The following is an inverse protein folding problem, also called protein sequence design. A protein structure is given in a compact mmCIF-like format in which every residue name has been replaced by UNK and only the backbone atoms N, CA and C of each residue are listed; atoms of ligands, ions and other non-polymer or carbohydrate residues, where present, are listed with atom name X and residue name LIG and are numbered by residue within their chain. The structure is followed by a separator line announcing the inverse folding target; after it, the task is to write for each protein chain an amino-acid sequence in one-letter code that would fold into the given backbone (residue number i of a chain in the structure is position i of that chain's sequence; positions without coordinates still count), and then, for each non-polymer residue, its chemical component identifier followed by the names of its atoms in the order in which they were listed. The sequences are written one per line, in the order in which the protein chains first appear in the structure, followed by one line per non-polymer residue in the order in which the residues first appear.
data_IF_857266444175
#
_entry.id   IF_857266444175
#
_cell.length_a   1.000
_cell.length_b   1.000
_cell.length_c   1.000
_cell.angle_alpha   90.00
_cell.angle_beta   90.00
_cell.angle_gamma   90.00
#
_symmetry.space_group_name_H-M   'P 1'
#
loop_
_entity.id
_entity.type
_entity.pdbx_description
1 polymer ?
#
# COMPACT_ATOMS: atom_id res chain seq x y z
N UNK A 1 73.59 15.49 26.93
CA UNK A 1 72.51 15.28 26.67
C UNK A 1 72.20 14.09 25.32
N UNK A 2 71.33 12.78 26.28
CA UNK A 2 71.63 11.52 25.17
C UNK A 2 70.26 11.77 24.13
N UNK A 3 70.67 11.02 22.73
CA UNK A 3 69.89 11.15 21.60
C UNK A 3 68.60 10.27 22.18
N UNK A 4 68.46 9.60 23.32
CA UNK A 4 67.08 8.56 23.79
C UNK A 4 65.89 9.41 24.08
N UNK A 5 65.69 10.46 24.53
CA UNK A 5 64.23 10.94 23.99
C UNK A 5 63.92 11.92 23.43
N UNK A 6 64.21 11.95 22.14
CA UNK A 6 63.14 11.88 20.75
C UNK A 6 62.85 10.89 19.95
N UNK A 7 63.18 9.77 20.78
CA UNK A 7 62.82 8.31 19.84
C UNK A 7 61.57 7.82 20.83
N UNK A 8 61.38 8.19 21.97
CA UNK A 8 60.04 7.49 22.76
C UNK A 8 59.29 8.68 22.20
N UNK A 9 59.34 9.63 22.65
CA UNK A 9 58.52 10.77 21.88
C UNK A 9 57.63 10.83 20.78
N UNK A 10 58.35 10.30 19.54
CA UNK A 10 58.16 10.09 18.48
C UNK A 10 57.07 8.41 18.36
N UNK A 11 57.33 7.97 19.19
CA UNK A 11 56.76 6.73 18.80
C UNK A 11 55.35 6.66 20.03
N UNK A 12 55.22 7.48 20.37
CA UNK A 12 53.55 7.95 21.30
C UNK A 12 52.68 8.65 20.54
N UNK A 13 53.32 9.42 19.73
CA UNK A 13 52.69 9.89 19.37
C UNK A 13 52.42 9.61 17.84
N UNK A 14 52.98 8.96 17.14
CA UNK A 14 52.73 8.02 16.10
C UNK A 14 51.37 7.07 16.54
N UNK A 15 51.73 6.08 17.64
CA UNK A 15 50.52 5.32 18.53
C UNK A 15 49.09 6.04 18.67
N UNK A 16 49.31 7.23 18.81
CA UNK A 16 48.05 8.40 19.22
C UNK A 16 47.59 8.53 17.89
N UNK A 17 48.28 9.19 16.98
CA UNK A 17 47.39 8.98 15.29
C UNK A 17 47.12 7.91 15.33
N UNK A 18 47.67 6.78 14.93
CA UNK A 18 46.79 5.31 14.56
C UNK A 18 45.63 5.32 15.39
N UNK A 19 45.69 5.32 16.80
CA UNK A 19 44.35 4.80 17.61
C UNK A 19 43.14 6.16 17.46
N UNK A 20 43.66 7.25 17.11
CA UNK A 20 42.62 8.16 16.88
C UNK A 20 42.01 8.30 15.13
N UNK A 21 42.71 7.61 14.14
CA UNK A 21 42.30 7.39 12.64
C UNK A 21 41.76 6.03 12.53
N UNK A 22 42.14 5.38 13.63
CA UNK A 22 41.21 3.97 13.74
C UNK A 22 40.39 4.09 14.29
N UNK A 23 39.87 5.24 15.08
CA UNK A 23 38.33 5.75 16.25
C UNK A 23 37.96 6.37 15.04
N UNK A 24 38.39 7.09 14.89
CA UNK A 24 37.67 8.36 13.17
C UNK A 24 37.13 6.94 12.42
N UNK A 25 37.59 6.27 11.71
CA UNK A 25 37.53 5.33 10.76
C UNK A 25 36.34 3.88 11.44
N UNK A 26 36.51 3.93 12.51
CA UNK A 26 35.12 2.99 13.35
C UNK A 26 33.79 4.10 13.58
N UNK A 27 34.30 5.35 13.94
CA UNK A 27 33.38 6.46 14.51
C UNK A 27 32.49 6.62 12.66
N UNK A 28 33.26 7.00 11.70
CA UNK A 28 32.44 7.20 10.55
C UNK A 28 31.42 6.50 9.66
N UNK A 29 31.18 5.46 9.84
CA UNK A 29 29.93 4.72 9.66
C UNK A 29 28.83 5.16 10.67
N UNK A 30 29.01 5.23 12.08
CA UNK A 30 28.43 5.65 13.39
C UNK A 30 27.72 6.93 12.41
N UNK A 31 28.86 7.47 12.50
CA UNK A 31 29.00 9.10 12.15
C UNK A 31 27.51 9.59 10.83
N UNK A 32 28.22 8.86 9.54
CA UNK A 32 27.41 8.55 8.23
C UNK A 32 26.16 8.67 8.41
N UNK A 33 25.83 6.95 9.18
CA UNK A 33 24.56 6.99 9.54
C UNK A 33 23.59 7.88 10.30
N UNK A 34 24.31 8.36 11.28
CA UNK A 34 23.90 9.83 12.34
C UNK A 34 23.73 10.88 11.29
N UNK A 35 24.66 11.58 10.18
CA UNK A 35 24.15 12.51 9.27
C UNK A 35 23.19 12.43 8.31
N UNK A 36 23.31 11.04 7.89
CA UNK A 36 22.19 10.46 7.15
C UNK A 36 20.56 10.51 7.64
N UNK A 37 20.55 10.02 8.72
CA UNK A 37 19.28 10.23 9.70
C UNK A 37 19.20 11.57 10.35
N UNK A 38 19.81 12.20 10.50
CA UNK A 38 19.97 13.63 11.04
C UNK A 38 18.30 14.77 10.38
N UNK A 39 17.82 14.42 9.29
CA UNK A 39 16.19 14.88 8.83
C UNK A 39 15.72 14.09 9.73
N UNK A 40 15.86 12.61 9.89
CA UNK A 40 14.69 11.77 10.23
C UNK A 40 14.86 12.42 12.13
N UNK A 41 15.70 12.52 12.74
CA UNK A 41 15.76 13.26 13.96
C UNK A 41 15.09 14.18 13.95
N UNK A 42 15.60 15.17 12.96
CA UNK A 42 14.69 16.62 13.11
C UNK A 42 13.08 16.79 12.96
N UNK A 43 12.86 15.63 11.72
CA UNK A 43 11.25 15.34 11.79
C UNK A 43 10.65 14.42 13.03
N UNK A 44 11.67 13.91 13.45
CA UNK A 44 10.59 13.04 14.93
C UNK A 44 10.40 14.44 15.68
N UNK A 45 11.42 14.87 16.25
CA UNK A 45 11.41 16.01 16.87
C UNK A 45 10.64 17.10 16.48
N UNK A 46 10.30 17.27 15.64
CA UNK A 46 9.46 18.25 14.92
C UNK A 46 8.02 17.84 15.41
N UNK A 47 7.60 16.81 14.75
CA UNK A 47 6.23 15.72 14.68
C UNK A 47 6.09 15.45 16.51
N UNK A 48 6.66 15.84 17.49
CA UNK A 48 6.82 15.94 19.26
C UNK A 48 6.08 16.71 19.42
N UNK A 49 6.43 18.26 18.87
CA UNK A 49 6.33 19.31 19.01
C UNK A 49 4.72 20.30 18.46
N UNK A 50 4.51 19.49 16.57
CA UNK A 50 3.33 20.08 15.81
C UNK A 50 2.81 18.44 15.45
N UNK A 51 2.11 17.61 16.68
CA UNK A 51 1.57 16.50 16.36
C UNK A 51 0.27 16.48 14.98
N UNK A 52 0.48 15.74 14.06
CA UNK A 52 -0.27 15.85 12.81
C UNK A 52 -1.33 15.53 13.10
N UNK A 53 -2.96 15.83 12.97
CA UNK A 53 -4.34 15.37 12.93
C UNK A 53 -4.63 14.03 12.78
N UNK A 54 -4.80 13.89 13.98
CA UNK A 54 -5.49 12.19 14.20
C UNK A 54 -6.05 11.53 12.87
N UNK A 55 -7.29 12.36 12.12
CA UNK A 55 -8.06 11.75 11.53
C UNK A 55 -7.51 12.70 10.27
N UNK A 56 -7.94 12.48 8.89
CA UNK A 56 -7.93 13.16 7.45
C UNK A 56 -8.94 14.55 8.04
N UNK A 57 -8.33 15.43 8.00
CA UNK A 57 -9.45 17.16 7.75
C UNK A 57 -9.68 16.80 6.14
N UNK A 58 -10.88 16.49 5.71
CA UNK A 58 -11.35 16.43 5.13
C UNK A 58 -13.18 17.54 5.48
N UNK A 59 -13.48 18.34 4.39
CA UNK A 59 -14.86 18.74 4.55
C UNK A 59 -15.76 17.67 4.72
N UNK A 60 -16.73 17.96 5.10
CA UNK A 60 -18.00 16.57 5.17
C UNK A 60 -18.31 16.52 3.74
N UNK A 61 -18.72 15.68 3.64
CA UNK A 61 -18.91 15.64 1.83
C UNK A 61 -20.15 16.36 1.29
N UNK A 62 -19.81 17.14 0.56
CA UNK A 62 -21.04 17.93 -0.45
C UNK A 62 -22.55 17.27 -0.46
N UNK A 63 -22.14 16.12 -0.79
CA UNK A 63 -23.64 15.17 -0.91
C UNK A 63 -23.91 14.24 0.69
N UNK A 64 -25.08 13.93 0.98
CA UNK A 64 -25.34 13.17 2.33
C UNK A 64 -26.55 12.30 1.85
N UNK A 65 -26.08 10.86 1.45
CA UNK A 65 -27.41 9.71 1.43
C UNK A 65 -26.94 9.49 2.95
N UNK A 66 -28.65 9.38 3.11
CA UNK A 66 -29.10 8.95 4.60
C UNK A 66 -29.18 7.35 4.42
N UNK A 67 -28.86 6.61 5.16
CA UNK A 67 -28.10 5.54 5.08
C UNK A 67 -29.38 4.58 5.75
N UNK A 68 -30.31 4.29 4.98
CA UNK A 68 -31.52 3.20 5.31
C UNK A 68 -30.22 1.90 5.96
N UNK A 69 -31.42 1.93 7.09
CA UNK A 69 -30.58 0.58 8.13
C UNK A 69 -30.45 -0.77 6.97
N UNK A 70 -29.77 -1.56 7.74
CA UNK A 70 -29.92 -2.69 6.67
C UNK A 70 -31.12 -3.11 6.51
N UNK A 71 -31.48 -3.41 5.36
CA UNK A 71 -32.66 -4.08 5.08
C UNK A 71 -32.19 -6.07 4.81
N UNK A 72 -32.91 -6.78 5.08
CA UNK A 72 -32.38 -7.98 5.18
C UNK A 72 -32.97 -8.31 3.23
N UNK A 73 -31.74 -9.23 3.03
CA UNK A 73 -31.69 -9.04 1.31
C UNK A 73 -33.12 -9.91 0.67
N UNK A 74 -33.57 -9.03 -0.28
CA UNK A 74 -34.91 -10.06 -0.95
C UNK A 74 -34.18 -11.29 -1.96
N UNK A 75 -35.16 -12.32 -1.29
CA UNK A 75 -35.26 -13.43 -2.45
C UNK A 75 -34.72 -13.63 -3.64
N UNK A 76 -34.12 -14.61 -4.67
CA UNK A 76 -33.30 -13.85 -5.99
C UNK A 76 -35.47 -14.68 -6.37
N UNK A 77 -35.70 -14.09 -7.14
CA UNK A 77 -36.41 -14.30 -8.81
C UNK A 77 -37.15 -13.04 -9.58
N UNK A 78 -36.51 -12.36 -10.73
CA UNK A 78 -37.27 -11.70 -11.75
C UNK A 78 -38.01 -10.15 -10.88
N UNK A 79 -37.49 -9.31 -11.78
CA UNK A 79 -37.93 -8.46 -12.74
C UNK A 79 -37.48 -7.24 -13.19
N UNK A 80 -37.23 -7.23 -14.38
CA UNK A 80 -36.82 -5.81 -15.03
C UNK A 80 -38.01 -5.31 -15.44
N UNK A 81 -37.30 -3.72 -15.42
CA UNK A 81 -38.20 -2.61 -15.85
C UNK A 81 -39.05 -1.87 -14.20
N UNK A 82 -38.59 -1.31 -13.56
CA UNK A 82 -38.78 0.20 -13.37
C UNK A 82 -37.53 0.89 -12.32
N UNK A 83 -36.84 1.96 -12.84
CA UNK A 83 -35.80 3.02 -12.65
C UNK A 83 -36.31 4.24 -13.54
N UNK A 84 -37.60 4.66 -13.40
CA UNK A 84 -37.70 6.10 -13.57
C UNK A 84 -38.23 6.96 -12.26
N UNK A 85 -37.90 7.68 -12.05
CA UNK A 85 -37.74 8.86 -11.04
C UNK A 85 -37.22 8.57 -9.32
N UNK A 86 -35.93 8.46 -9.57
CA UNK A 86 -35.30 9.08 -8.55
C UNK A 86 -34.53 11.05 -8.75
N UNK A 87 -35.40 11.67 -8.26
CA UNK A 87 -35.36 13.01 -8.43
C UNK A 87 -34.04 13.89 -7.94
N UNK A 88 -33.12 14.02 -9.00
CA UNK A 88 -31.81 14.57 -8.60
C UNK A 88 -32.36 15.96 -8.25
N UNK A 89 -31.97 16.43 -6.61
CA UNK A 89 -31.64 17.72 -6.09
C UNK A 89 -30.30 17.70 -6.48
N UNK A 90 -29.63 18.00 -7.78
CA UNK A 90 -28.68 18.58 -7.49
C UNK A 90 -28.53 19.95 -6.53
N UNK A 91 -27.37 19.68 -5.59
CA UNK A 91 -27.03 20.82 -5.17
C UNK A 91 -26.43 22.04 -5.98
N UNK A 92 -26.83 23.24 -6.27
CA UNK A 92 -26.69 24.61 -7.21
C UNK A 92 -25.13 24.85 -6.47
N UNK A 93 -24.44 24.73 -7.03
CA UNK A 93 -23.01 25.32 -7.01
C UNK A 93 -22.22 25.79 -8.64
N UNK A 94 -22.69 27.03 -9.02
CA UNK A 94 -22.19 27.63 -10.34
C UNK A 94 -21.50 26.96 -11.58
N UNK A 95 -22.36 27.31 -12.64
CA UNK A 95 -22.47 26.48 -13.99
C UNK A 95 -20.92 27.18 -14.89
N UNK A 96 -20.02 26.85 -13.94
CA UNK A 96 -18.72 27.02 -14.76
C UNK A 96 -18.27 25.89 -15.46
N UNK A 97 -17.61 25.66 -16.49
CA UNK A 97 -17.59 25.00 -17.03
C UNK A 97 -16.90 23.48 -17.28
N UNK A 98 -18.23 22.33 -17.19
CA UNK A 98 -17.90 20.97 -16.77
C UNK A 98 -17.15 20.57 -18.19
N UNK A 99 -15.50 19.96 -18.45
CA UNK A 99 -15.08 20.08 -19.09
C UNK A 99 -14.92 18.24 -19.51
N UNK A 100 -15.46 17.18 -20.51
CA UNK A 100 -15.04 16.34 -20.83
C UNK A 100 -14.13 15.46 -19.72
N UNK A 101 -14.62 14.52 -18.97
CA UNK A 101 -13.56 13.46 -17.90
C UNK A 101 -12.80 12.56 -18.66
N UNK A 102 -11.27 12.84 -18.12
CA UNK A 102 -10.48 11.87 -18.76
C UNK A 102 -10.85 10.34 -17.83
N UNK A 103 -10.82 9.43 -18.81
CA UNK A 103 -10.80 7.90 -17.90
C UNK A 103 -10.28 7.90 -17.52
N UNK A 104 -10.23 7.74 -16.31
CA UNK A 104 -9.50 7.46 -15.02
C UNK A 104 -8.59 6.05 -15.14
N UNK A 105 -7.53 5.97 -15.90
CA UNK A 105 -6.49 5.02 -16.16
C UNK A 105 -5.80 4.64 -14.22
N UNK A 106 -6.74 2.99 -13.98
CA UNK A 106 -6.43 3.11 -12.86
C UNK A 106 -4.83 2.17 -12.15
N UNK A 107 -4.06 3.37 -11.30
CA UNK A 107 -2.84 3.13 -11.20
C UNK A 107 -2.62 1.78 -10.57
N UNK A 108 -1.51 1.06 -11.29
CA UNK A 108 -1.66 -0.67 -11.41
C UNK A 108 -1.95 -1.39 -11.15
N UNK A 109 -3.03 -1.63 -12.01
CA UNK A 109 -4.22 -2.48 -12.95
C UNK A 109 -4.00 -2.35 -14.41
N UNK A 110 -3.98 -1.21 -14.90
CA UNK A 110 -4.13 -1.18 -16.07
C UNK A 110 -2.63 -1.65 -17.04
N UNK A 111 -1.42 -1.49 -16.39
CA UNK A 111 -0.03 -1.84 -16.45
C UNK A 111 0.16 -3.47 -17.13
N UNK A 112 -0.50 -4.13 -16.49
CA UNK A 112 -0.49 -5.36 -16.27
C UNK A 112 -1.56 -6.41 -16.82
N UNK A 113 -2.75 -6.03 -16.71
CA UNK A 113 -3.84 -6.66 -17.35
C UNK A 113 -4.10 -7.07 -18.86
N UNK A 114 -2.65 -7.34 -19.32
CA UNK A 114 -2.66 -8.91 -20.43
C UNK A 114 -3.62 -10.08 -19.53
N UNK A 115 -4.48 -10.13 -19.88
CA UNK A 115 -5.31 -11.17 -19.22
C UNK A 115 -4.82 -12.33 -18.65
N UNK A 116 -4.38 -11.80 -17.00
CA UNK A 116 -3.86 -13.03 -16.31
C UNK A 116 -4.63 -14.31 -17.20
N UNK A 117 -3.98 -15.19 -17.76
CA UNK A 117 -4.50 -16.13 -18.39
C UNK A 117 -4.63 -17.31 -16.96
N UNK A 118 -6.13 -17.20 -16.44
CA UNK A 118 -6.42 -17.78 -15.60
C UNK A 118 -5.63 -19.50 -15.58
N UNK A 119 -4.92 -19.33 -14.49
CA UNK A 119 -3.94 -20.20 -14.44
C UNK A 119 -5.20 -21.63 -13.53
N UNK A 120 -5.84 -22.13 -14.63
CA UNK A 120 -6.54 -23.70 -13.91
C UNK A 120 -5.81 -24.23 -13.51
N UNK A 121 -5.83 -25.03 -12.37
CA UNK A 121 -4.30 -25.99 -12.13
C UNK A 121 -4.88 -26.67 -13.38
N UNK A 122 -3.79 -26.93 -13.93
CA UNK A 122 -4.04 -28.29 -15.12
C UNK A 122 -3.95 -29.54 -14.30
N UNK A 123 -3.87 -29.97 -13.31
CA UNK A 123 -3.56 -30.75 -12.55
C UNK A 123 -3.59 -31.03 -10.99
N UNK A 124 -4.45 -31.83 -10.19
CA UNK A 124 -5.14 -31.67 -9.22
C UNK A 124 -3.48 -31.50 -8.65
N UNK A 125 -3.61 -30.70 -7.73
CA UNK A 125 -2.54 -30.15 -6.62
C UNK A 125 -2.49 -31.03 -5.21
N UNK A 126 -2.05 -31.52 -4.76
CA UNK A 126 -2.02 -32.36 -3.60
C UNK A 126 -1.30 -31.02 -2.71
N UNK A 127 -2.17 -30.84 -1.55
CA UNK A 127 -1.60 -29.19 -0.02
C UNK A 127 -0.98 -30.41 0.43
N UNK A 128 0.33 -29.77 1.09
CA UNK A 128 0.91 -30.77 2.58
C UNK A 128 -0.25 -29.80 3.70
N UNK A 129 -0.64 -30.62 4.13
CA UNK A 129 -1.81 -30.18 5.17
C UNK A 129 -0.74 -28.93 6.44
N UNK A 130 -1.76 -28.40 6.87
CA UNK A 130 -0.86 -27.36 8.06
C UNK A 130 -0.53 -28.34 9.42
N UNK A 131 0.16 -28.42 10.30
CA UNK A 131 1.06 -28.53 11.11
C UNK A 131 0.61 -27.89 12.51
N UNK A 132 1.16 -28.15 13.87
CA UNK A 132 0.91 -27.18 14.71
C UNK A 132 2.25 -25.91 14.46
N UNK A 133 3.24 -26.31 14.00
CA UNK A 133 4.31 -24.95 13.99
C UNK A 133 4.89 -25.87 12.32
N UNK A 134 5.22 -24.59 11.32
CA UNK A 134 6.39 -24.91 10.75
C UNK A 134 7.02 -23.34 10.37
N UNK A 135 8.23 -23.55 9.70
CA UNK A 135 9.31 -22.26 10.07
C UNK A 135 10.54 -22.66 8.60
N UNK A 136 10.25 -21.74 7.57
CA UNK A 136 10.70 -21.33 6.51
C UNK A 136 12.41 -20.68 6.93
N UNK A 137 13.10 -21.25 6.76
CA UNK A 137 14.79 -20.94 6.82
C UNK A 137 15.66 -20.74 6.01
N UNK A 138 16.98 -20.05 5.79
CA UNK A 138 17.77 -19.70 4.80
C UNK A 138 17.57 -18.35 3.98
N UNK A 139 16.58 -17.31 4.89
CA UNK A 139 16.28 -16.12 4.20
C UNK A 139 17.60 -15.04 4.50
N UNK A 140 17.84 -14.26 3.97
CA UNK A 140 18.97 -13.35 4.36
C UNK A 140 17.96 -11.90 3.83
N UNK A 141 17.86 -11.48 5.84
CA UNK A 141 17.54 -10.30 6.33
C UNK A 141 17.93 -9.31 5.65
N UNK A 142 16.61 -8.53 5.05
CA UNK A 142 17.29 -6.93 4.89
C UNK A 142 16.93 -5.86 5.81
N UNK A 143 16.92 -5.07 6.69
CA UNK A 143 17.57 -4.54 7.93
C UNK A 143 16.73 -3.08 7.23
N UNK A 144 15.42 -2.62 7.25
CA UNK A 144 15.57 -1.50 6.51
C UNK A 144 15.85 0.03 6.41
N UNK A 145 16.43 0.59 5.70
CA UNK A 145 16.56 2.18 5.28
C UNK A 145 15.36 2.95 5.64
N UNK A 146 15.46 4.33 5.96
CA UNK A 146 14.43 5.33 5.74
C UNK A 146 13.28 4.82 4.73
N UNK A 147 12.05 5.08 5.60
CA UNK A 147 10.83 4.56 4.44
C UNK A 147 11.42 3.36 3.35
N UNK A 148 12.04 2.29 3.53
CA UNK A 148 11.90 1.58 2.72
C UNK A 148 11.73 0.35 2.95
N UNK A 149 10.55 0.15 4.00
CA UNK A 149 9.75 -1.80 4.03
C UNK A 149 9.58 -2.03 3.00
N UNK A 150 9.00 -1.92 1.64
CA UNK A 150 8.93 -2.38 0.43
C UNK A 150 10.41 -3.08 -0.19
N UNK A 151 10.53 -2.25 -0.47
CA UNK A 151 12.17 -2.58 -1.13
C UNK A 151 13.09 -4.03 -0.16
N UNK A 152 13.09 -3.73 1.29
CA UNK A 152 13.52 -4.65 2.55
C UNK A 152 12.73 -5.43 2.56
N UNK A 153 11.75 -5.51 2.21
CA UNK A 153 10.59 -6.68 2.34
C UNK A 153 11.06 -7.57 1.15
N UNK A 154 10.76 -7.33 0.19
CA UNK A 154 10.64 -8.01 -1.43
C UNK A 154 12.01 -8.35 -1.26
N UNK A 155 12.93 -7.77 -1.07
CA UNK A 155 14.61 -8.07 -1.25
C UNK A 155 14.81 -9.12 -0.26
N UNK A 156 14.39 -9.33 0.92
CA UNK A 156 14.37 -10.56 2.16
C UNK A 156 13.47 -12.00 1.32
N UNK A 157 12.14 -11.42 0.99
CA UNK A 157 11.45 -12.47 0.69
C UNK A 157 11.91 -13.28 -0.86
N UNK A 158 13.00 -12.58 -2.13
CA UNK A 158 13.45 -13.11 -2.92
C UNK A 158 14.56 -13.94 -2.98
N UNK A 159 15.46 -13.30 -1.28
CA UNK A 159 16.49 -14.43 -0.83
C UNK A 159 16.27 -15.37 -0.60
N UNK A 160 14.94 -15.99 -0.26
CA UNK A 160 14.56 -17.41 0.31
C UNK A 160 15.29 -18.33 -0.82
N UNK A 161 14.83 -17.87 -2.30
CA UNK A 161 14.32 -18.41 -3.67
C UNK A 161 16.06 -18.30 -4.55
N UNK A 162 17.25 -18.20 -3.12
CA UNK A 162 18.54 -17.67 -3.86
C UNK A 162 18.97 -16.43 -4.77
N UNK A 163 18.24 -15.13 -4.76
CA UNK A 163 17.98 -14.34 -5.36
C UNK A 163 19.17 -13.10 -4.14
N UNK A 164 19.94 -12.23 -4.76
CA UNK A 164 21.45 -11.69 -4.50
C UNK A 164 20.93 -10.17 -4.36
N UNK A 165 19.64 -10.00 -5.07
CA UNK A 165 19.73 -8.23 -5.00
C UNK A 165 19.51 -7.94 -3.67
N UNK A 166 19.82 -6.34 -3.13
CA UNK A 166 19.52 -5.31 -2.27
C UNK A 166 18.42 -4.99 -1.87
N UNK A 167 17.81 -4.44 -1.15
CA UNK A 167 16.96 -3.03 -1.21
C UNK A 167 17.34 -1.76 -1.89
N UNK A 168 18.70 -1.80 -2.17
CA UNK A 168 19.21 -0.27 -2.82
C UNK A 168 19.15 -1.01 -4.27
N UNK A 169 18.83 -1.94 -4.81
CA UNK A 169 18.75 -2.56 -6.21
C UNK A 169 17.08 -2.73 -6.26
N UNK A 170 16.35 -3.05 -5.90
CA UNK A 170 15.21 -2.77 -5.69
C UNK A 170 14.48 -0.89 -5.52
N UNK A 171 14.90 -0.39 -4.79
CA UNK A 171 14.51 0.94 -4.23
C UNK A 171 14.63 1.59 -5.55
N UNK A 172 16.08 1.72 -6.56
CA UNK A 172 16.03 2.49 -7.83
C UNK A 172 14.28 2.17 -8.23
N UNK A 173 13.94 0.84 -8.31
CA UNK A 173 12.88 0.33 -9.52
C UNK A 173 11.68 1.06 -8.47
N UNK A 174 11.70 0.50 -7.40
CA UNK A 174 10.48 1.13 -6.25
C UNK A 174 10.01 2.64 -6.43
N UNK A 175 11.30 3.04 -6.06
CA UNK A 175 11.25 4.69 -5.62
C UNK A 175 12.11 5.00 -6.73
N UNK A 176 11.86 5.62 -7.70
CA UNK A 176 12.54 6.71 -8.22
C UNK A 176 12.91 7.96 -7.64
N UNK A 177 11.78 8.24 -6.56
CA UNK A 177 12.53 9.70 -5.91
C UNK A 177 12.64 9.03 -4.76
N UNK A 178 12.94 9.37 -3.93
CA UNK A 178 13.34 8.90 -2.32
C UNK A 178 13.03 9.24 -1.42
N UNK A 179 11.91 10.63 -1.87
CA UNK A 179 11.43 11.01 -1.14
C UNK A 179 9.46 10.40 -1.07
N UNK A 180 9.39 9.69 -2.00
CA UNK A 180 8.18 8.72 -1.84
C UNK A 180 7.52 7.97 -1.06
N UNK A 181 6.62 8.08 -0.26
CA UNK A 181 6.84 7.01 1.53
C UNK A 181 5.71 6.50 1.00
N UNK A 182 5.14 5.72 -0.28
CA UNK A 182 4.61 4.66 -0.51
C UNK A 182 5.42 3.77 -1.23
N UNK A 183 5.32 2.48 -1.73
CA UNK A 183 5.67 1.22 -2.35
C UNK A 183 4.12 0.53 -2.22
N UNK A 184 3.72 0.97 -3.32
CA UNK A 184 2.57 0.29 -3.62
C UNK A 184 2.51 -1.42 -4.28
N UNK A 185 1.32 -2.30 -3.29
CA UNK A 185 1.78 -3.55 -3.68
C UNK A 185 1.92 -3.80 -4.76
N UNK A 186 1.17 -3.56 -6.05
CA UNK A 186 1.45 -4.02 -7.14
C UNK A 186 3.07 -3.59 -7.72
N UNK A 187 3.44 -2.33 -7.40
CA UNK A 187 5.11 -2.42 -7.91
C UNK A 187 6.22 -3.50 -7.30
N UNK A 188 5.61 -3.78 -5.85
CA UNK A 188 6.33 -4.77 -5.57
C UNK A 188 6.13 -6.32 -6.02
N UNK A 189 4.94 -6.40 -6.84
CA UNK A 189 4.42 -7.51 -7.52
C UNK A 189 5.00 -7.65 -8.70
N UNK A 190 5.52 -6.51 -9.65
CA UNK A 190 6.03 -6.02 -10.70
C UNK A 190 7.32 -6.13 -10.69
N UNK A 191 7.93 -5.81 -9.50
CA UNK A 191 9.45 -5.76 -9.50
C UNK A 191 9.80 -7.10 -9.25
N UNK A 192 9.11 -8.08 -8.82
CA UNK A 192 9.37 -9.19 -8.81
C UNK A 192 9.58 -10.28 -9.98
N UNK A 193 8.39 -9.94 -10.71
CA UNK A 193 8.04 -9.96 -12.12
C UNK A 193 9.67 -9.68 -13.10
N UNK A 194 9.88 -8.31 -12.86
CA UNK A 194 10.78 -7.62 -13.43
C UNK A 194 12.11 -8.39 -13.75
N UNK A 195 12.51 -9.15 -12.24
CA UNK A 195 13.61 -10.13 -11.88
C UNK A 195 13.53 -11.45 -12.63
N UNK A 196 12.48 -12.15 -13.00
CA UNK A 196 11.98 -13.46 -13.15
C UNK A 196 11.14 -14.02 -12.70
N UNK A 197 10.74 -13.71 -11.65
CA UNK A 197 9.78 -14.18 -10.17
C UNK A 197 8.26 -14.11 -10.85
N UNK A 198 7.25 -14.93 -11.07
CA UNK A 198 5.60 -14.73 -10.61
C UNK A 198 5.30 -13.96 -9.21
N UNK A 199 4.20 -13.43 -9.25
CA UNK A 199 3.60 -12.62 -8.12
C UNK A 199 2.52 -12.37 -8.21
N UNK A 200 1.41 -12.93 -6.69
CA UNK A 200 -0.08 -12.62 -7.11
C UNK A 200 -0.35 -12.07 -6.23
N UNK A 201 -0.37 -10.75 -6.23
CA UNK A 201 -1.27 -9.99 -5.10
C UNK A 201 -2.99 -10.39 -4.69
N UNK A 202 -3.33 -10.75 -3.58
CA UNK A 202 -4.53 -10.59 -3.39
C UNK A 202 -5.14 -10.17 -1.96
N UNK A 203 -6.50 -10.07 -1.76
CA UNK A 203 -6.78 -9.57 -0.39
C UNK A 203 -8.15 -10.83 0.14
N UNK A 204 -8.33 -10.14 1.09
CA UNK A 204 -9.44 -11.20 1.49
C UNK A 204 -8.89 -12.93 2.58
N UNK A 205 -7.23 -12.76 2.52
CA UNK A 205 -6.68 -13.67 3.03
C UNK A 205 -7.09 -14.14 4.41
N UNK A 206 -6.50 -15.19 5.07
CA UNK A 206 -7.15 -15.70 6.29
C UNK A 206 -6.23 -16.48 6.69
N UNK A 207 -5.91 -16.33 8.50
CA UNK A 207 -4.90 -17.08 8.81
C UNK A 207 -4.31 -18.14 8.46
N UNK A 208 -6.03 -19.32 8.27
CA UNK A 208 -5.11 -20.51 7.85
C UNK A 208 -5.04 -20.64 6.56
N UNK A 209 -4.94 -19.90 5.54
CA UNK A 209 -4.53 -19.70 4.31
C UNK A 209 -3.02 -19.12 3.69
N UNK A 210 -2.99 -18.36 5.12
CA UNK A 210 -1.52 -18.09 4.89
C UNK A 210 -0.42 -19.61 6.01
N UNK A 211 -1.14 -20.06 7.07
CA UNK A 211 -0.38 -21.32 7.22
C UNK A 211 -0.33 -22.17 6.26
N UNK A 212 -1.35 -22.30 5.34
CA UNK A 212 -1.13 -23.08 4.37
C UNK A 212 -0.57 -23.14 3.00
N UNK A 213 0.08 -21.55 2.70
CA UNK A 213 1.09 -21.21 2.08
C UNK A 213 2.51 -21.57 2.56
N UNK A 214 2.92 -21.20 4.03
CA UNK A 214 3.93 -21.33 4.71
C UNK A 214 3.92 -23.01 4.91
N UNK A 215 3.30 -23.77 5.07
CA UNK A 215 3.15 -25.11 5.44
C UNK A 215 3.42 -26.30 3.68
N UNK A 216 3.60 -25.73 2.54
CA UNK A 216 3.88 -25.66 1.26
C UNK A 216 5.13 -25.09 1.17
N UNK A 217 5.91 -24.31 1.67
CA UNK A 217 7.22 -23.77 1.62
C UNK A 217 7.30 -22.39 0.96
N UNK A 218 5.86 -21.48 0.60
CA UNK A 218 5.82 -21.12 0.51
C UNK A 218 6.03 -19.23 1.52
N UNK A 219 6.80 -18.28 1.46
CA UNK A 219 6.76 -17.32 2.57
C UNK A 219 5.58 -16.43 2.10
N UNK A 220 4.81 -15.53 2.64
CA UNK A 220 3.95 -14.52 2.05
C UNK A 220 4.29 -12.80 2.40
N UNK A 221 3.94 -12.19 1.61
CA UNK A 221 4.41 -10.63 2.27
C UNK A 221 3.14 -10.09 2.43
N UNK A 222 3.22 -9.33 3.21
CA UNK A 222 1.67 -8.90 3.92
C UNK A 222 1.77 -7.31 4.07
N UNK A 223 1.02 -6.51 3.90
CA UNK A 223 0.98 -5.26 4.23
C UNK A 223 0.06 -5.32 5.69
N UNK A 224 0.80 -4.60 7.00
CA UNK A 224 -0.18 -4.52 7.93
C UNK A 224 0.45 -2.83 8.38
N UNK A 225 -0.76 -2.63 9.22
CA UNK A 225 -1.21 -1.35 10.22
C UNK A 225 -0.12 -1.49 11.18
N UNK A 226 1.24 -0.35 10.97
CA UNK A 226 2.08 -0.42 12.58
C UNK A 226 1.86 0.89 13.07
N UNK A 227 1.65 0.43 14.39
CA UNK A 227 1.21 1.62 15.53
C UNK A 227 2.59 1.83 15.56
N UNK A 228 3.26 3.09 16.25
CA UNK A 228 4.78 3.51 16.67
C UNK A 228 4.65 4.68 17.05
N UNK A 229 5.01 5.14 18.43
CA UNK A 229 4.93 6.07 19.23
C UNK A 229 3.19 6.51 19.20
N UNK A 230 2.42 5.72 19.11
CA UNK A 230 0.92 6.15 19.09
C UNK A 230 0.15 7.01 17.95
N UNK A 231 1.35 6.52 16.73
CA UNK A 231 0.75 7.01 15.24
C UNK A 231 1.03 5.53 14.21
N UNK A 232 0.34 5.82 13.28
CA UNK A 232 -0.21 4.39 12.70
C UNK A 232 0.14 5.06 11.09
N UNK A 233 1.00 3.50 10.24
CA UNK A 233 1.79 3.84 9.07
C UNK A 233 1.39 2.48 8.40
N UNK A 234 1.51 2.21 7.27
CA UNK A 234 1.39 1.26 6.52
C UNK A 234 2.82 0.06 6.49
N UNK A 235 2.83 -1.09 6.41
CA UNK A 235 4.35 -1.40 7.06
C UNK A 235 4.21 -2.95 6.29
N UNK A 236 5.00 -3.17 5.62
CA UNK A 236 5.66 -4.77 5.02
C UNK A 236 6.01 -5.84 5.94
N UNK A 237 5.41 -6.63 5.88
CA UNK A 237 6.03 -8.11 6.66
C UNK A 237 6.32 -9.25 5.63
N UNK A 238 7.45 -9.83 5.87
CA UNK A 238 7.23 -10.99 5.49
C UNK A 238 7.03 -12.28 5.98
N UNK A 239 6.04 -13.14 6.43
CA UNK A 239 5.03 -14.29 7.03
C UNK A 239 6.10 -15.33 6.70
N UNK A 240 7.00 -16.42 7.97
CA UNK A 240 8.40 -17.12 7.54
C UNK A 240 7.47 -18.16 8.05
N UNK A 241 6.92 -18.23 9.52
CA UNK A 241 6.55 -19.32 10.07
C UNK A 241 5.25 -19.17 10.65
N UNK A 242 4.97 -19.88 11.55
CA UNK A 242 3.58 -19.95 12.45
C UNK A 242 3.82 -20.81 13.20
N UNK A 243 3.10 -20.52 14.56
CA UNK A 243 3.01 -21.75 16.01
C UNK A 243 2.18 -21.44 16.71
N UNK A 244 1.54 -22.78 16.26
CA UNK A 244 -0.30 -22.42 16.68
C UNK A 244 -0.36 -22.32 18.53
N UNK A 245 0.76 -23.10 19.35
CA UNK A 245 0.77 -23.28 20.63
C UNK A 245 1.36 -22.23 21.32
N UNK A 246 1.89 -21.04 20.50
CA UNK A 246 1.96 -20.27 20.58
C UNK A 246 1.24 -18.73 20.41
N UNK A 247 0.78 -19.43 19.72
CA UNK A 247 -0.81 -18.54 18.87
C UNK A 247 0.04 -17.34 17.84
N UNK A 248 0.87 -17.39 17.18
CA UNK A 248 1.81 -16.39 16.09
C UNK A 248 2.08 -16.89 15.27
N UNK A 249 2.39 -15.91 14.41
CA UNK A 249 3.24 -15.89 13.38
C UNK A 249 4.93 -15.66 13.04
N UNK A 250 5.38 -16.17 12.61
CA UNK A 250 7.43 -15.94 12.72
C UNK A 250 7.42 -15.01 11.46
N UNK A 251 7.87 -13.74 11.64
CA UNK A 251 7.79 -13.00 10.35
C UNK A 251 9.26 -12.73 10.07
N UNK A 252 9.73 -11.98 9.40
CA UNK A 252 10.99 -11.60 9.13
C UNK A 252 10.76 -10.07 8.70
N UNK A 253 10.77 -8.88 9.92
CA UNK A 253 10.38 -7.74 9.55
C UNK A 253 11.14 -6.51 9.87
N UNK A 254 11.28 -6.30 8.67
CA UNK A 254 12.69 -5.11 7.96
C UNK A 254 12.97 -3.64 9.21
N UNK A 255 11.71 -3.75 10.14
CA UNK A 255 12.27 -2.95 11.10
C UNK A 255 12.57 -3.63 12.73
N UNK A 256 11.81 -4.50 12.59
CA UNK A 256 12.14 -5.60 14.11
C UNK A 256 12.93 -6.53 14.47
N UNK A 257 13.66 -7.32 12.91
CA UNK A 257 14.96 -8.28 12.66
C UNK A 257 13.87 -9.66 12.08
N UNK A 258 15.02 -10.65 11.84
CA UNK A 258 14.59 -11.96 11.57
C UNK A 258 14.15 -12.80 12.79
N UNK A 259 12.77 -13.68 12.16
CA UNK A 259 11.94 -14.50 12.86
C UNK A 259 11.45 -13.32 14.21
N UNK A 260 10.61 -12.64 14.11
CA UNK A 260 10.35 -11.42 14.60
C UNK A 260 8.42 -12.47 15.06
N UNK A 261 8.36 -12.59 16.23
CA UNK A 261 6.92 -13.21 16.32
C UNK A 261 5.82 -11.95 16.67
N UNK A 262 4.94 -12.61 15.68
CA UNK A 262 3.23 -11.36 15.95
C UNK A 262 2.15 -12.81 16.14
N UNK A 263 1.79 -12.26 17.23
CA UNK A 263 0.14 -12.87 17.64
C UNK A 263 -0.78 -12.71 16.67
N UNK A 264 -1.42 -13.80 16.57
CA UNK A 264 -2.80 -14.14 15.61
C UNK A 264 -3.53 -12.86 16.26
N UNK A 265 -3.31 -12.75 17.53
CA UNK A 265 -4.96 -11.71 17.79
C UNK A 265 -4.33 -10.12 17.51
N UNK A 266 -3.20 -9.99 17.51
CA UNK A 266 -2.39 -8.78 17.00
C UNK A 266 -2.19 -8.42 16.00
N UNK A 267 -2.11 -9.27 14.90
CA UNK A 267 -1.81 -9.81 13.50
C UNK A 267 -3.20 -9.12 12.56
N UNK A 268 -4.09 -9.77 13.01
CA UNK A 268 -5.17 -9.40 12.04
C UNK A 268 -6.26 -8.37 12.06
N UNK A 269 -6.32 -7.58 13.64
CA UNK A 269 -6.69 -6.05 13.24
C UNK A 269 -5.45 -4.87 12.34
N UNK A 270 -4.17 -5.51 12.72
CA UNK A 270 -3.40 -4.58 11.86
C UNK A 270 -3.31 -5.23 10.38
N UNK A 271 -3.73 -6.28 9.80
CA UNK A 271 -3.71 -6.59 8.43
C UNK A 271 -5.28 -6.60 7.79
N UNK A 272 -5.95 -6.76 8.75
CA UNK A 272 -7.45 -5.92 7.80
C UNK A 272 -7.54 -4.51 7.28
N UNK A 273 -6.89 -3.38 7.88
CA UNK A 273 -6.93 -2.25 7.88
C UNK A 273 -6.58 -1.72 5.83
N UNK A 274 -6.14 -3.25 5.04
CA UNK A 274 -5.49 -3.46 4.03
C UNK A 274 -6.01 -4.06 3.38
N UNK A 275 -7.65 -4.76 3.96
CA UNK A 275 -8.48 -6.24 3.67
C UNK A 275 -7.61 -7.08 3.64
N UNK A 276 -6.75 -7.27 4.71
CA UNK A 276 -5.92 -8.96 4.39
C UNK A 276 -5.35 -8.99 3.22
N UNK A 277 -4.77 -7.93 2.34
CA UNK A 277 -3.96 -7.96 1.68
C UNK A 277 -2.86 -9.10 1.79
N UNK A 278 -2.64 -9.84 0.74
CA UNK A 278 -0.79 -10.26 0.51
C UNK A 278 -0.19 -10.83 -0.60
N UNK A 279 1.00 -10.94 -0.73
CA UNK A 279 1.53 -11.24 -1.87
C UNK A 279 2.24 -12.03 -1.66
N UNK A 280 2.50 -13.42 -2.62
CA UNK A 280 3.00 -14.75 -2.91
C UNK A 280 3.81 -14.49 -4.36
N UNK A 281 4.94 -14.16 -3.98
CA UNK A 281 6.33 -14.55 -5.08
C UNK A 281 6.70 -15.89 -4.45
N UNK A 282 6.60 -16.42 -5.84
CA UNK A 282 7.20 -17.87 -6.34
C UNK A 282 8.01 -17.95 -7.87
N UNK A 283 8.68 -19.13 -7.99
CA UNK A 283 9.51 -19.23 -9.15
C UNK A 283 8.09 -20.11 -10.19
N UNK A 284 8.25 -20.12 -11.47
CA UNK A 284 7.11 -20.42 -12.31
C UNK A 284 6.73 -22.00 -11.98
N UNK A 285 7.58 -22.45 -11.88
CA UNK A 285 7.33 -24.07 -11.21
C UNK A 285 5.90 -24.32 -10.04
N UNK A 286 5.83 -23.37 -9.40
CA UNK A 286 5.12 -23.41 -7.97
C UNK A 286 3.65 -22.86 -8.57
N UNK A 287 3.22 -22.54 -9.78
CA UNK A 287 1.87 -21.89 -10.07
C UNK A 287 0.90 -22.07 -9.80
N UNK A 288 0.86 -23.60 -10.14
CA UNK A 288 -0.26 -24.69 -9.66
C UNK A 288 -0.25 -24.81 -8.54
N UNK A 289 0.66 -25.28 -7.55
CA UNK A 289 0.91 -24.85 -5.89
C UNK A 289 -0.07 -23.55 -5.48
N UNK A 290 0.43 -22.29 -6.06
CA UNK A 290 0.30 -21.07 -5.75
C UNK A 290 -1.77 -21.49 -5.97
N UNK A 291 -1.61 -20.97 -7.02
CA UNK A 291 -3.07 -21.37 -7.80
C UNK A 291 -4.03 -22.27 -6.66
N UNK A 292 -3.40 -23.66 -6.61
CA UNK A 292 -4.59 -24.60 -5.05
C UNK A 292 -4.84 -24.08 -4.10
N UNK A 293 -3.86 -23.04 -3.58
CA UNK A 293 -4.12 -22.49 -2.22
C UNK A 293 -4.89 -21.06 -2.31
N UNK A 294 -4.99 -20.32 -3.16
CA UNK A 294 -5.37 -19.64 -3.68
C UNK A 294 -7.02 -19.43 -4.04
N UNK A 295 -6.98 -20.74 -4.77
CA UNK A 295 -8.75 -21.44 -5.27
C UNK A 295 -9.34 -20.37 -5.78
N UNK A 296 -10.84 -20.12 -5.38
CA UNK A 296 -11.60 -19.48 -6.42
C UNK A 296 -10.91 -18.21 -6.27
N UNK A 297 -10.26 -17.43 -5.22
CA UNK A 297 -9.92 -15.66 -5.27
C UNK A 297 -9.28 -15.26 -6.14
N UNK A 298 -8.98 -16.59 -7.23
CA UNK A 298 -7.87 -16.10 -8.17
C UNK A 298 -8.63 -15.77 -9.02
N UNK A 299 -10.20 -15.64 -8.97
CA UNK A 299 -11.20 -14.75 -9.93
C UNK A 299 -11.45 -13.75 -8.94
N UNK A 300 -10.87 -12.55 -9.62
CA UNK A 300 -11.03 -10.80 -9.27
C UNK A 300 -12.76 -11.07 -8.83
N UNK A 301 -13.70 -10.93 -9.14
CA UNK A 301 -15.39 -11.17 -8.81
C UNK A 301 -15.06 -11.64 -8.08
N UNK A 302 -14.93 -13.08 -7.69
CA UNK A 302 -15.12 -13.85 -6.35
C UNK A 302 -14.88 -13.56 -5.08
N UNK A 303 -13.11 -13.03 -5.88
CA UNK A 303 -12.49 -12.04 -4.57
C UNK A 303 -13.19 -10.65 -3.76
N UNK A 304 -13.60 -9.91 -5.18
CA UNK A 304 -14.25 -8.55 -4.13
C UNK A 304 -15.62 -9.00 -3.62
N UNK A 305 -16.16 -9.98 -4.30
CA UNK A 305 -17.58 -10.10 -3.66
C UNK A 305 -17.68 -10.67 -2.27
N UNK A 306 -16.27 -11.96 -2.29
CA UNK A 306 -15.80 -12.33 -0.54
C UNK A 306 -15.67 -10.80 0.22
N UNK A 307 -15.14 -10.31 -0.21
CA UNK A 307 -14.27 -8.93 0.18
C UNK A 307 -15.90 -8.18 0.88
N UNK A 308 -16.53 -7.98 -0.14
CA UNK A 308 -17.73 -6.99 0.30
C UNK A 308 -18.21 -7.78 1.65
N UNK A 309 -18.71 -9.26 1.69
CA UNK A 309 -19.62 -10.08 2.48
C UNK A 309 -18.69 -9.96 3.54
N UNK A 310 -17.54 -10.07 3.96
CA UNK A 310 -16.82 -10.04 5.02
C UNK A 310 -16.66 -8.38 5.79
N UNK A 311 -16.35 -7.50 5.18
CA UNK A 311 -17.17 -5.85 5.66
C UNK A 311 -18.88 -6.08 6.09
N UNK A 312 -19.36 -6.55 5.08
CA UNK A 312 -21.05 -6.51 5.84
C UNK A 312 -20.96 -6.74 7.10
N UNK A 313 -20.43 -8.77 7.04
CA UNK A 313 -20.47 -9.22 8.42
C UNK A 313 -19.73 -8.22 9.84
N UNK A 314 -18.47 -7.86 9.08
CA UNK A 314 -17.84 -6.69 10.59
C UNK A 314 -18.98 -5.32 10.53
N UNK A 315 -19.10 -4.89 9.61
CA UNK A 315 -20.25 -4.17 10.07
C UNK A 315 -21.91 -4.59 10.90
N UNK A 316 -22.10 -5.40 10.71
CA UNK A 316 -22.88 -6.26 12.05
C UNK A 316 -22.74 -6.12 12.77
N UNK A 317 -21.60 -6.89 13.20
CA UNK A 317 -20.95 -7.02 14.40
C UNK A 317 -20.40 -5.58 14.90
N UNK A 318 -20.39 -4.39 14.07
CA UNK A 318 -19.71 -3.05 14.57
C UNK A 318 -20.08 -2.08 13.57
N UNK A 319 -21.74 -1.21 13.85
CA UNK A 319 -22.40 -0.09 12.74
C UNK A 319 -21.03 0.62 12.73
N UNK A 320 -20.56 1.07 13.76
CA UNK A 320 -19.30 1.94 13.66
C UNK A 320 -17.89 1.95 13.32
N UNK A 321 -17.81 0.83 12.51
CA UNK A 321 -16.76 0.28 12.21
C UNK A 321 -15.87 0.98 10.60
N UNK A 322 -14.79 2.41 11.13
CA UNK A 322 -14.48 2.82 9.58
C UNK A 322 -13.30 2.50 8.97
N UNK A 323 -13.31 1.01 9.31
CA UNK A 323 -12.34 0.06 8.56
C UNK A 323 -13.22 -0.71 7.98
N UNK A 324 -14.23 -1.10 8.32
CA UNK A 324 -15.17 -2.05 7.84
C UNK A 324 -15.88 -1.24 6.44
N UNK A 325 -16.41 -0.09 6.74
CA UNK A 325 -17.08 0.99 5.35
C UNK A 325 -16.11 1.38 4.90
N UNK A 326 -14.42 1.32 4.70
CA UNK A 326 -13.87 1.46 3.95
C UNK A 326 -13.27 0.25 2.99
N UNK A 327 -13.20 -1.03 3.50
CA UNK A 327 -12.77 -2.18 3.09
C UNK A 327 -14.43 -2.39 2.06
N UNK A 328 -15.43 -2.01 2.85
CA UNK A 328 -16.90 -2.65 1.71
C UNK A 328 -16.77 -1.05 0.36
N UNK A 329 -16.01 -0.10 1.03
CA UNK A 329 -16.10 0.72 -0.15
C UNK A 329 -15.12 0.54 -1.49
N UNK A 330 -13.70 -0.43 -0.76
CA UNK A 330 -12.67 -0.60 -1.98
C UNK A 330 -13.36 -1.77 -2.35
N UNK A 331 -13.73 -3.11 -2.27
CA UNK A 331 -14.62 -3.82 -2.72
C UNK A 331 -15.62 -3.40 -3.93
N UNK A 332 -16.41 -2.74 -3.13
CA UNK A 332 -17.78 -1.99 -4.88
C UNK A 332 -16.82 -1.53 -5.67
N UNK A 333 -15.78 -0.47 -5.07
CA UNK A 333 -15.18 0.39 -6.25
C UNK A 333 -14.36 -0.62 -7.44
N UNK A 334 -14.01 -1.73 -6.71
CA UNK A 334 -13.66 -3.00 -7.50
C UNK A 334 -14.80 -3.61 -8.61
N UNK A 335 -15.83 -3.57 -7.54
CA UNK A 335 -16.92 -4.63 -8.70
C UNK A 335 -17.62 -3.36 -9.13
N UNK A 336 -16.89 -2.19 -9.47
CA UNK A 336 -17.86 -1.28 -10.29
C UNK A 336 -19.02 -0.43 -9.95
N UNK A 337 -19.78 -0.86 -8.66
CA UNK A 337 -20.42 -0.15 -8.05
C UNK A 337 -20.29 1.48 -7.35
N UNK A 338 -19.74 2.12 -8.32
CA UNK A 338 -19.15 3.54 -7.36
C UNK A 338 -20.28 4.19 -6.44
N UNK A 339 -21.62 4.18 -7.13
CA UNK A 339 -22.24 5.16 -6.10
C UNK A 339 -22.34 4.29 -4.93
N UNK A 340 -22.39 2.89 -5.00
CA UNK A 340 -22.05 2.20 -3.28
C UNK A 340 -20.97 2.66 -2.64
N UNK A 341 -19.93 2.65 -3.52
CA UNK A 341 -18.62 2.84 -2.66
C UNK A 341 -18.61 3.83 -2.29
N UNK A 342 -19.07 5.27 -2.85
CA UNK A 342 -18.74 6.13 -2.28
C UNK A 342 -19.53 6.72 -1.09
N UNK A 343 -20.58 5.71 -1.05
CA UNK A 343 -21.52 6.15 0.07
C UNK A 343 -20.88 5.07 1.54
N UNK A 344 -20.55 4.06 1.10
CA UNK A 344 -19.36 3.43 1.79
C UNK A 344 -18.21 4.45 2.40
N UNK A 345 -17.81 4.73 1.45
CA UNK A 345 -16.49 5.98 1.90
C UNK A 345 -17.17 7.39 2.76
N UNK A 346 -18.07 7.86 2.45
CA UNK A 346 -18.39 8.48 3.27
C UNK A 346 -19.09 8.65 4.38
N UNK A 347 -19.48 7.04 4.81
CA UNK A 347 -19.64 6.65 6.23
C UNK A 347 -18.48 6.33 6.83
N UNK A 348 -17.52 6.05 6.25
CA UNK A 348 -16.09 5.85 7.06
C UNK A 348 -15.47 7.25 7.50
N UNK A 349 -15.40 8.28 6.46
CA UNK A 349 -14.80 9.36 6.71
C UNK A 349 -15.61 10.02 7.51
N UNK A 350 -16.68 10.18 7.95
CA UNK A 350 -17.91 10.49 8.88
C UNK A 350 -17.50 10.08 10.23
N UNK A 351 -16.67 8.78 10.52
CA UNK A 351 -16.81 8.17 11.45
C UNK A 351 -15.24 8.54 11.69
N UNK A 352 -14.68 8.75 10.79
CA UNK A 352 -13.03 9.51 10.96
C UNK A 352 -11.78 8.53 10.20
N UNK A 353 -11.42 8.57 9.10
CA UNK A 353 -10.18 7.93 8.35
C UNK A 353 -8.86 8.77 9.35
N UNK A 354 -8.13 7.50 9.55
CA UNK A 354 -6.48 7.82 9.94
C UNK A 354 -5.81 8.76 9.12
N UNK A 355 -5.55 9.60 9.32
CA UNK A 355 -4.97 10.50 8.09
C UNK A 355 -3.83 10.34 7.49
N UNK A 356 -3.54 8.93 7.72
CA UNK A 356 -2.48 8.32 6.55
C UNK A 356 -3.27 7.65 5.83
N UNK A 357 -4.27 6.98 5.75
CA UNK A 357 -5.05 6.27 5.61
C UNK A 357 -5.03 6.18 3.40
N UNK A 358 -5.04 7.67 3.28
CA UNK A 358 -5.08 7.80 1.70
C UNK A 358 -3.75 7.61 1.52
N UNK A 359 -2.35 7.64 2.21
CA UNK A 359 -1.11 7.66 1.67
C UNK A 359 -0.80 5.85 0.64
N UNK A 360 -1.27 4.56 1.13
CA UNK A 360 -1.73 3.79 0.48
C UNK A 360 -2.95 2.81 -0.25
N UNK A 361 -3.79 3.71 0.08
CA UNK A 361 -4.80 3.41 -0.16
C UNK A 361 -5.97 4.38 -0.71
N UNK A 362 -6.25 4.29 -3.01
CA UNK A 362 -6.65 5.25 -3.59
C UNK A 362 -7.95 5.54 -3.92
N UNK A 363 -8.11 4.12 -3.34
CA UNK A 363 -10.18 3.79 -4.02
C UNK A 363 -10.82 4.80 -3.65
N UNK A 364 -10.87 5.41 -2.49
CA UNK A 364 -12.25 6.59 -2.55
C UNK A 364 -12.21 8.19 -4.25
N UNK A 365 -10.75 7.96 -4.26
CA UNK A 365 -10.68 9.22 -4.98
C UNK A 365 -10.90 8.60 -6.59
N UNK A 366 -11.00 7.51 -6.57
CA UNK A 366 -11.73 6.41 -7.77
C UNK A 366 -13.42 6.63 -7.58
N UNK A 367 -13.67 5.98 -6.60
CA UNK A 367 -15.45 5.98 -6.56
C UNK A 367 -15.71 7.09 -6.81
N UNK A 368 -15.48 8.35 -5.92
CA UNK A 368 -15.65 9.51 -5.93
C UNK A 368 -15.63 10.41 -7.69
N UNK A 369 -14.53 10.04 -8.05
CA UNK A 369 -14.90 11.10 -9.44
C UNK A 369 -15.70 9.78 -10.78
N UNK A 370 -15.92 8.27 -10.01
CA UNK A 370 -16.64 7.77 -11.30
C UNK A 370 -18.12 8.10 -11.32
N UNK A 371 -18.63 8.81 -10.09
CA UNK A 371 -19.90 9.28 -9.77
C UNK A 371 -20.00 10.76 -9.81
N UNK A 372 -18.95 11.79 -10.36
CA UNK A 372 -19.03 12.86 -11.00
C UNK A 372 -18.80 14.01 -9.64
N UNK A 373 -18.52 13.42 -8.71
CA UNK A 373 -18.12 14.01 -7.56
C UNK A 373 -16.63 14.82 -7.39
N UNK A 374 -16.44 15.54 -8.40
CA UNK A 374 -14.71 15.79 -8.70
C UNK A 374 -14.49 17.13 -7.93
N UNK A 375 -15.61 17.53 -7.19
CA UNK A 375 -15.25 18.83 -6.11
C UNK A 375 -14.71 18.00 -4.59
N UNK A 376 -14.99 16.98 -4.25
CA UNK A 376 -14.92 16.29 -3.42
C UNK A 376 -13.75 15.25 -3.60
N UNK A 377 -12.82 14.80 -4.78
CA UNK A 377 -11.77 14.63 -5.26
C UNK A 377 -10.89 15.80 -5.24
N UNK A 378 -10.79 17.08 -5.29
CA UNK A 378 -10.02 17.61 -5.38
C UNK A 378 -9.82 18.05 -3.66
N UNK A 379 -10.74 18.46 -2.96
CA UNK A 379 -10.62 18.42 -1.52
C UNK A 379 -10.13 17.41 -0.94
N UNK A 380 -10.21 16.30 -1.30
CA UNK A 380 -9.64 14.86 -0.50
C UNK A 380 -7.93 14.75 -0.96
N UNK A 381 -7.93 15.22 -2.41
CA UNK A 381 -6.42 15.11 -2.88
C UNK A 381 -5.35 16.21 -2.49
N UNK A 382 -6.45 17.58 -2.26
CA UNK A 382 -5.45 18.60 -1.23
C UNK A 382 -5.38 17.98 0.14
N UNK A 383 -6.41 17.81 0.89
CA UNK A 383 -6.11 17.57 2.57
C UNK A 383 -5.02 16.20 2.03
N UNK A 384 -4.97 15.24 1.51
CA UNK A 384 -3.70 14.10 1.24
C UNK A 384 -2.65 14.92 1.08
N UNK A 385 -2.67 15.76 0.28
CA UNK A 385 -1.20 16.58 -0.38
C UNK A 385 -0.57 17.53 0.70
N UNK A 386 -1.52 18.14 1.56
CA UNK A 386 -0.96 18.85 2.72
C UNK A 386 -0.15 18.57 3.86
N UNK A 387 -0.87 17.12 3.88
CA UNK A 387 -0.55 16.15 5.32
C UNK A 387 0.95 15.21 4.88
N UNK A 388 0.94 14.62 3.59
CA UNK A 388 2.13 13.79 2.54
C UNK A 388 3.27 14.63 2.70
N UNK A 389 2.91 15.45 1.61
CA UNK A 389 3.95 15.44 0.66
C UNK A 389 4.29 14.57 0.05
N UNK A 390 4.76 14.14 -1.33
CA UNK A 390 4.72 13.58 -2.06
C UNK A 390 4.35 12.20 -2.35
N UNK A 391 3.00 11.88 -2.98
CA UNK A 391 2.45 11.31 -3.21
C UNK A 391 1.70 11.15 -4.68
N UNK A 392 2.50 10.56 -5.56
CA UNK A 392 1.95 11.30 -7.04
C UNK A 392 0.26 10.52 -7.52
N UNK A 393 -0.45 9.93 -6.60
CA UNK A 393 -1.63 9.48 -6.88
C UNK A 393 -2.69 10.31 -6.55
N UNK A 394 -2.30 11.40 -5.31
CA UNK A 394 -2.85 12.58 -4.84
C UNK A 394 -3.21 13.66 -6.27
N UNK A 395 -1.72 13.84 -6.52
CA UNK A 395 -1.47 14.70 -7.27
C UNK A 395 -2.07 14.34 -8.65
N UNK A 396 -2.14 13.19 -9.45
CA UNK A 396 -3.03 12.60 -10.30
C UNK A 396 -4.39 13.05 -10.69
N UNK A 397 -5.12 12.60 -8.96
CA UNK A 397 -6.37 12.64 -9.13
C UNK A 397 -6.98 14.36 -8.53
N UNK A 398 -5.93 15.34 -8.24
CA UNK A 398 -6.15 16.44 -8.09
C UNK A 398 -6.36 17.20 -9.40
N UNK A 399 -5.04 16.76 -10.52
CA UNK A 399 -5.02 16.66 -11.98
C UNK A 399 -6.29 16.63 -12.66
N UNK A 400 -6.41 15.50 -12.56
CA UNK A 400 -7.82 14.85 -13.12
C UNK A 400 -9.61 15.86 -12.55
N UNK A 401 -9.55 15.91 -11.39
CA UNK A 401 -10.00 16.81 -10.99
C UNK A 401 -10.07 18.05 -11.26
N UNK A 402 -9.22 18.85 -11.35
CA UNK A 402 -9.14 20.04 -11.69
C UNK A 402 -9.45 20.72 -13.45
N UNK A 403 -9.28 19.42 -14.23
CA UNK A 403 -9.64 19.09 -15.75
C UNK A 403 -10.87 19.45 -15.72
N UNK A 404 -11.46 18.14 -15.23
CA UNK A 404 -13.24 18.02 -15.28
C UNK A 404 -13.83 18.91 -15.21
N UNK A 405 -13.36 19.81 -14.07
CA UNK A 405 -14.29 21.06 -13.07
C UNK A 405 -14.04 22.50 -13.60
N UNK A 406 -12.83 22.12 -15.11
CA UNK A 406 -12.75 23.39 -15.61
C UNK A 406 -11.53 24.72 -14.92
N UNK A 407 -11.00 23.79 -13.97
CA UNK A 407 -10.03 24.83 -12.60
C UNK A 407 -8.77 24.96 -13.42
N UNK A 408 -7.95 26.11 -13.32
CA UNK A 408 -6.74 25.94 -13.82
C UNK A 408 -6.02 24.84 -12.46
N UNK A 409 -4.60 24.87 -12.98
CA UNK A 409 -3.91 24.26 -12.08
C UNK A 409 -4.01 22.06 -12.72
N UNK A 410 -4.06 21.89 -13.63
CA UNK A 410 -4.27 20.72 -13.87
C UNK A 410 -3.20 19.85 -14.69
N UNK A 411 -2.28 20.83 -15.33
CA UNK A 411 -1.07 20.40 -16.00
C UNK A 411 -0.16 20.49 -14.91
N UNK A 412 -0.47 21.18 -14.17
CA UNK A 412 0.96 21.62 -12.85
C UNK A 412 0.83 20.72 -12.15
N UNK A 413 -0.48 20.03 -11.36
CA UNK A 413 -0.71 18.80 -10.97
C UNK A 413 -0.47 17.23 -11.04
N UNK A 414 -0.49 17.20 -12.29
CA UNK A 414 0.12 15.91 -13.01
C UNK A 414 1.13 15.88 -13.47
N UNK A 415 2.01 17.25 -13.57
CA UNK A 415 3.25 17.20 -13.48
C UNK A 415 3.78 17.25 -12.33
N UNK A 416 3.53 17.80 -11.10
CA UNK A 416 3.82 17.48 -10.09
C UNK A 416 3.60 15.62 -9.51
N UNK A 417 2.99 14.94 -10.12
CA UNK A 417 2.67 13.59 -10.44
C UNK A 417 4.03 12.55 -10.71
N UNK A 418 4.24 13.44 -11.98
CA UNK A 418 5.37 12.84 -12.78
C UNK A 418 6.72 13.17 -11.97
N UNK A 419 6.89 14.62 -11.43
CA UNK A 419 8.25 14.84 -10.77
C UNK A 419 8.31 13.84 -9.26
N UNK A 420 7.33 13.34 -8.86
CA UNK A 420 7.75 12.58 -8.11
C UNK A 420 7.94 11.03 -8.28
N UNK A 421 7.26 10.75 -9.22
CA UNK A 421 6.94 9.77 -10.22
C UNK A 421 7.44 9.57 -11.37
N UNK A 422 8.03 9.57 -12.44
CA UNK A 422 8.30 9.84 -13.72
C UNK A 422 8.05 8.69 -14.44
N UNK A 423 7.91 7.41 -13.98
CA UNK A 423 7.55 5.99 -14.68
C UNK A 423 5.99 6.14 -14.36
N UNK A 424 5.42 7.01 -13.90
CA UNK A 424 3.47 7.09 -13.04
C UNK A 424 3.03 7.03 -14.64
N UNK A 425 2.40 5.81 -15.35
CA UNK A 425 2.05 5.90 -16.85
C UNK A 425 0.96 6.35 -16.54
N UNK A 426 -0.03 6.39 -15.70
CA UNK A 426 -1.06 7.31 -15.71
C UNK A 426 -1.40 8.46 -16.04
N UNK A 427 -0.65 9.55 -15.06
CA UNK A 427 -0.04 10.82 -14.97
C UNK A 427 0.68 11.03 -16.53
N UNK A 428 1.12 10.21 -17.11
CA UNK A 428 1.73 10.49 -18.34
C UNK A 428 0.33 10.77 -19.60
N UNK A 429 -0.46 9.58 -19.50
CA UNK A 429 -1.57 9.32 -20.54
C UNK A 429 -2.81 10.42 -20.30
N UNK A 430 -2.53 10.31 -18.69
CA UNK A 430 -3.78 12.27 -18.12
C UNK A 430 -3.13 13.25 -19.17
N UNK A 431 -1.86 13.66 -19.39
CA UNK A 431 -1.18 14.45 -19.77
C UNK A 431 -1.36 14.69 -21.03
N UNK A 432 -0.74 13.15 -21.79
CA UNK A 432 -1.31 13.24 -23.45
C UNK A 432 -2.68 14.06 -23.73
N UNK A 433 -3.48 13.55 -22.78
CA UNK A 433 -5.21 13.78 -23.14
C UNK A 433 -5.33 15.24 -22.78
N UNK A 434 -4.77 15.60 -22.04
CA UNK A 434 -4.64 17.18 -22.13
C UNK A 434 -4.17 18.25 -23.12
N UNK A 435 -3.16 17.47 -23.41
CA UNK A 435 -2.31 18.21 -24.82
C UNK A 435 -3.25 17.87 -25.78
N UNK A 436 -3.73 16.83 -25.73
CA UNK A 436 -4.18 16.10 -27.41
C UNK A 436 -5.37 17.33 -27.58
N UNK A 437 -6.45 17.29 -26.22
CA UNK A 437 -7.72 18.15 -26.39
C UNK A 437 -7.04 19.77 -27.02
N UNK A 438 -6.11 20.40 -27.16
CA UNK A 438 -5.99 21.39 -27.62
C UNK A 438 -5.70 21.03 -29.33
N UNK A 439 -5.85 19.79 -29.61
CA UNK A 439 -5.71 19.94 -31.44
C UNK A 439 -7.10 20.03 -31.97
N UNK A 440 -7.69 20.77 -31.89
CA UNK A 440 -8.72 21.01 -33.04
C UNK A 440 -8.75 22.31 -33.62
N UNK A 441 -8.45 22.35 -35.26
CA UNK A 441 -9.10 23.32 -36.06
C UNK A 441 -10.41 23.43 -35.85
#
# INVERSE_FOLDING_TARGET
MSRNGALIFGLGLGALFATLAIALALAMPLLSTRLENAPMYARTYYRKMFPPPQYLPTPAPTVSFEIAAPQSEPEPAEEAASLASLEETAATTNPDVVLASINVTKPGIDDQTGEVQLISPTTEVTLNPTSQARQLTGLNHQWQTWNNCGPATITTYMSYYGRTETQVDSALYLKPNKDDKNVSPYQLAAYAQSVGMEAILRQGGSVEQLKQFISNGLPVLVETWLIHDGDGLGHYRLITGYNDDAGQFITSDSLSGPQYPVSYDQFDPDWRVFNRLYIVVFPPEQADLVAGIIGPDLQDQVMYEKLMAAANAELEANPTDQIAYFNKGEALTRLERYQEAAAAFDAARKIGLHWRRLWYQFTPFEAYYAVGRYQDVLDLAEATIANSGGLEEAYYYKGLALHTLGQPGAEEALQAALDYNPNFSAAQVAMETLHGSVAGP
#
